data_IF_351730611832
#
_entry.id   IF_351730611832
#
_cell.length_a   1.000
_cell.length_b   1.000
_cell.length_c   1.000
_cell.angle_alpha   90.00
_cell.angle_beta   90.00
_cell.angle_gamma   90.00
#
_symmetry.space_group_name_H-M   'P 1'
#
loop_
_entity.id
_entity.type
_entity.pdbx_description
1 polymer ?
#
# COMPACT_ATOMS: atom_id res chain seq x y z
N UNK A 1 8.48 1.21 13.22
CA UNK A 1 7.77 2.56 13.19
C UNK A 1 6.97 2.66 14.24
N UNK A 2 6.21 3.84 15.35
CA UNK A 2 5.37 4.05 15.98
C UNK A 2 3.88 5.07 15.49
N UNK A 3 3.23 4.70 15.39
CA UNK A 3 2.04 5.45 14.68
C UNK A 3 1.70 6.29 16.35
N UNK A 4 0.80 7.74 15.49
CA UNK A 4 0.91 8.53 16.93
C UNK A 4 -0.71 9.06 17.02
N UNK A 5 -0.97 9.25 17.51
CA UNK A 5 -2.95 9.65 18.09
C UNK A 5 -3.04 10.18 16.55
N UNK A 6 -3.70 9.98 15.34
CA UNK A 6 -4.17 10.96 14.02
C UNK A 6 -4.08 9.85 12.84
N UNK A 7 -4.42 10.60 11.45
CA UNK A 7 -4.59 9.76 10.78
C UNK A 7 -2.85 9.92 10.08
N UNK A 8 -2.37 8.34 10.04
CA UNK A 8 -1.11 8.10 9.58
C UNK A 8 -0.91 7.69 8.20
N UNK A 9 -0.01 7.86 7.89
CA UNK A 9 0.53 7.17 6.74
C UNK A 9 2.35 6.62 6.66
N UNK A 10 2.23 5.41 6.22
CA UNK A 10 2.91 5.01 6.33
C UNK A 10 4.02 4.62 4.85
N UNK A 11 4.71 5.19 4.59
CA UNK A 11 5.34 5.60 2.97
C UNK A 11 6.28 4.49 3.04
N UNK A 12 6.08 3.25 1.95
CA UNK A 12 7.29 2.78 1.78
C UNK A 12 7.53 2.82 0.09
N UNK A 13 8.95 3.70 -0.21
CA UNK A 13 9.15 3.71 -1.40
C UNK A 13 10.44 2.65 -1.68
N UNK A 14 11.29 1.88 -1.68
CA UNK A 14 12.04 0.88 -1.75
C UNK A 14 11.76 -0.24 -0.79
N UNK A 15 11.64 -1.69 -1.68
CA UNK A 15 11.39 -2.86 -1.00
C UNK A 15 12.79 -2.97 0.11
N UNK A 16 14.04 -2.45 -0.18
CA UNK A 16 14.97 -2.50 0.63
C UNK A 16 14.55 -1.23 2.31
N UNK A 17 13.51 -0.35 2.23
CA UNK A 17 13.58 -0.18 3.28
C UNK A 17 12.27 -0.76 4.24
N UNK A 18 12.19 -2.18 4.17
CA UNK A 18 11.04 -2.92 5.30
C UNK A 18 11.29 -3.95 3.98
N UNK A 19 11.86 -5.38 4.30
CA UNK A 19 12.05 -6.52 3.87
C UNK A 19 12.37 -7.69 4.66
N UNK A 20 12.26 -9.02 4.77
CA UNK A 20 12.12 -10.30 5.22
C UNK A 20 13.41 -10.15 5.78
N UNK A 21 13.75 -10.10 7.50
CA UNK A 21 14.89 -10.28 8.08
C UNK A 21 15.61 -8.63 8.67
N UNK A 22 14.57 -7.20 8.30
CA UNK A 22 14.62 -6.41 8.49
C UNK A 22 13.20 -5.45 8.44
N UNK A 23 12.03 -6.24 8.98
CA UNK A 23 10.65 -5.93 8.37
C UNK A 23 10.69 -4.95 9.29
N UNK A 24 9.63 -3.85 9.25
CA UNK A 24 9.95 -2.69 9.71
C UNK A 24 8.24 -3.21 10.81
N UNK A 25 8.01 -2.75 11.80
CA UNK A 25 7.34 -3.16 13.25
C UNK A 25 6.06 -1.73 13.30
N UNK A 26 5.13 -2.03 13.02
CA UNK A 26 4.11 -0.97 13.16
C UNK A 26 3.55 -0.85 14.22
N UNK A 27 3.89 -0.03 15.46
CA UNK A 27 2.89 -0.55 16.53
C UNK A 27 1.89 1.03 16.46
N UNK A 28 0.50 0.58 17.34
CA UNK A 28 -0.44 1.43 17.21
C UNK A 28 -1.37 1.68 15.59
N UNK A 29 -1.43 1.07 14.74
CA UNK A 29 -1.95 1.16 13.11
C UNK A 29 -3.47 0.95 13.65
N UNK A 30 -4.36 2.35 13.03
CA UNK A 30 -5.67 2.12 13.18
C UNK A 30 -6.24 2.05 11.99
N UNK A 31 -6.55 0.67 11.56
CA UNK A 31 -7.35 0.58 10.10
C UNK A 31 -8.45 1.16 9.97
N UNK A 32 -9.28 1.98 10.89
CA UNK A 32 -10.17 3.16 10.22
C UNK A 32 -9.53 4.30 10.12
N UNK A 33 -8.42 4.65 10.28
CA UNK A 33 -7.38 6.06 9.86
C UNK A 33 -6.37 6.07 9.09
N UNK A 34 -5.95 5.16 9.34
CA UNK A 34 -4.44 4.42 9.11
C UNK A 34 -4.06 4.24 7.80
N UNK A 35 -3.13 4.52 6.67
CA UNK A 35 -2.92 3.76 5.49
C UNK A 35 -1.58 3.67 5.46
N UNK A 36 -1.23 2.73 4.12
CA UNK A 36 0.09 2.34 4.19
C UNK A 36 1.01 2.93 2.63
N UNK A 37 1.32 3.74 2.39
CA UNK A 37 1.42 3.92 0.80
C UNK A 37 2.71 2.81 -0.08
N UNK A 38 2.13 1.96 -0.21
CA UNK A 38 3.03 0.91 -1.49
C UNK A 38 3.22 1.47 -2.69
N UNK A 39 2.65 2.71 -3.33
CA UNK A 39 2.13 3.22 -4.87
C UNK A 39 3.97 3.10 -5.69
N UNK A 40 4.55 3.58 -4.76
CA UNK A 40 6.70 3.64 -5.35
C UNK A 40 6.51 2.18 -5.80
N UNK A 41 6.42 1.21 -4.64
CA UNK A 41 7.08 -0.55 -4.47
C UNK A 41 6.14 -0.83 -6.01
N UNK A 42 5.00 -0.82 -6.61
CA UNK A 42 4.25 -0.84 -7.88
C UNK A 42 3.22 -1.54 -7.03
N UNK A 43 3.04 -2.20 -5.93
CA UNK A 43 1.79 -3.17 -5.47
C UNK A 43 0.49 -2.44 -5.82
N UNK A 44 -0.60 -3.14 -6.88
CA UNK A 44 -1.45 -2.53 -7.11
C UNK A 44 -2.92 -2.97 -6.14
N UNK A 45 -2.76 -3.73 -5.19
CA UNK A 45 -3.53 -4.09 -4.21
C UNK A 45 -3.25 -5.22 -3.20
N UNK A 46 -4.44 -5.40 -2.81
CA UNK A 46 -4.66 -6.75 -1.48
C UNK A 46 -4.91 -7.96 -2.95
N UNK A 47 -3.99 -9.35 -2.08
CA UNK A 47 -4.45 -10.40 -2.71
C UNK A 47 -3.05 -11.83 -2.04
N UNK A 48 -2.66 -12.65 -2.60
CA UNK A 48 -2.21 -13.96 -2.46
C UNK A 48 -0.82 -13.64 -2.03
N UNK A 49 -0.24 -12.48 -2.23
CA UNK A 49 1.02 -11.87 -2.29
C UNK A 49 1.79 -11.87 -3.07
N UNK A 50 1.60 -12.33 -4.61
CA UNK A 50 1.73 -12.45 -5.55
C UNK A 50 1.33 -11.76 -7.10
N UNK A 51 1.74 -11.34 -7.91
CA UNK A 51 1.20 -11.03 -9.29
C UNK A 51 1.02 -9.50 -8.81
N UNK A 52 1.88 -8.63 -8.38
CA UNK A 52 2.00 -7.33 -7.42
C UNK A 52 1.22 -6.90 -6.75
N UNK A 53 0.45 -8.30 -5.80
CA UNK A 53 -0.71 -7.73 -4.54
C UNK A 53 0.24 -8.19 -3.47
N UNK A 54 -0.64 -7.60 -1.88
CA UNK A 54 0.15 -8.28 -0.77
C UNK A 54 -0.75 -8.57 -0.35
N UNK A 55 -0.33 -9.89 0.74
CA UNK A 55 -1.26 -10.71 1.36
C UNK A 55 -0.99 -9.96 2.86
N UNK A 56 -2.33 -10.07 3.24
CA UNK A 56 -2.76 -9.94 4.66
C UNK A 56 -2.73 -11.26 5.42
N UNK A 57 -1.82 -11.46 6.85
CA UNK A 57 -1.83 -12.72 7.20
C UNK A 57 -1.36 -12.66 8.95
N UNK A 58 -3.32 -13.03 9.67
CA UNK A 58 -2.44 -12.61 11.00
C UNK A 58 -2.15 -13.89 11.80
N UNK A 59 -0.90 -13.96 12.45
CA UNK A 59 -0.05 -14.61 13.21
C UNK A 59 -0.63 -15.08 14.70
N UNK A 60 -1.29 -15.59 14.94
CA UNK A 60 -2.01 -15.91 16.57
C UNK A 60 -0.87 -16.22 17.28
N UNK A 61 -0.02 -16.78 17.01
CA UNK A 61 1.27 -16.77 18.01
C UNK A 61 1.78 -15.65 18.60
N UNK A 62 2.06 -14.95 17.42
CA UNK A 62 2.87 -13.65 17.71
C UNK A 62 1.44 -12.60 18.13
N UNK A 63 0.47 -12.90 17.33
CA UNK A 63 -0.32 -11.60 18.21
C UNK A 63 -0.36 -10.18 17.05
N UNK A 64 0.33 -10.83 15.85
CA UNK A 64 0.71 -9.64 15.01
C UNK A 64 -0.09 -10.01 13.37
N UNK A 65 -0.13 -8.66 12.96
CA UNK A 65 -0.80 -9.10 11.63
C UNK A 65 0.65 -8.40 10.32
N UNK A 66 0.85 -9.49 9.48
CA UNK A 66 1.46 -9.49 8.60
C UNK A 66 1.20 -9.04 6.97
N UNK A 67 1.92 -8.13 6.71
CA UNK A 67 1.49 -7.73 5.25
C UNK A 67 2.39 -7.91 4.67
N UNK A 68 2.65 -8.79 3.55
CA UNK A 68 3.84 -9.52 2.75
C UNK A 68 3.92 -9.53 1.41
N UNK A 69 4.81 -9.43 0.30
CA UNK A 69 5.22 -10.14 -0.70
C UNK A 69 5.81 -11.42 -0.71
N UNK A 70 5.59 -12.31 -1.55
CA UNK A 70 6.24 -13.76 -1.79
C UNK A 70 6.81 -13.73 -3.23
N UNK A 71 7.14 -12.07 -3.80
CA UNK A 71 7.80 -11.94 -5.24
C UNK A 71 9.31 -11.76 -4.76
N UNK A 72 10.05 -12.02 -4.74
CA UNK A 72 11.50 -10.80 -4.92
C UNK A 72 11.26 -10.14 -6.12
N UNK A 73 11.97 -9.18 -5.84
CA UNK A 73 12.55 -8.07 -6.43
C UNK A 73 13.89 -8.77 -7.34
N UNK A 74 14.18 -7.91 -8.33
CA UNK A 74 15.62 -7.78 -9.21
C UNK A 74 16.71 -8.00 -8.43
N UNK A 75 16.58 -7.65 -7.14
CA UNK A 75 17.77 -7.56 -6.15
C UNK A 75 17.16 -8.48 -4.81
N UNK A 76 16.44 -9.30 -4.95
CA UNK A 76 16.50 -10.70 -4.33
C UNK A 76 15.45 -10.20 -2.85
N UNK A 77 14.63 -9.07 -3.09
CA UNK A 77 14.01 -7.99 -1.95
C UNK A 77 12.70 -8.80 -1.89
N UNK A 78 12.28 -9.33 -0.45
CA UNK A 78 11.07 -9.20 -0.42
C UNK A 78 10.21 -8.47 0.93
N UNK A 79 9.16 -7.59 0.35
CA UNK A 79 8.70 -6.52 1.13
C UNK A 79 7.65 -7.48 2.28
N UNK A 80 8.04 -6.57 3.31
CA UNK A 80 7.12 -7.46 4.74
C UNK A 80 7.23 -6.04 5.67
N UNK A 81 6.02 -6.44 6.37
CA UNK A 81 5.85 -5.56 7.29
C UNK A 81 5.15 -6.07 8.17
N UNK A 82 4.93 -5.55 9.14
CA UNK A 82 4.48 -6.58 10.61
C UNK A 82 4.03 -5.10 11.82
N UNK A 83 2.51 -5.27 11.70
CA UNK A 83 1.41 -4.67 12.88
C UNK A 83 1.24 -5.41 14.04
N UNK A 84 1.62 -4.56 15.24
CA UNK A 84 1.48 -5.33 16.40
C UNK A 84 -0.03 -5.33 17.38
N UNK A 85 -0.69 -5.86 16.48
CA UNK A 85 -2.28 -6.06 16.80
C UNK A 85 -3.05 -6.36 15.34
N UNK A 86 -4.27 -7.47 15.87
CA UNK A 86 -4.76 -7.93 14.89
C UNK A 86 -5.46 -6.92 14.21
N UNK A 87 -5.12 -6.95 12.47
CA UNK A 87 -6.22 -5.56 11.85
C UNK A 87 -6.30 -6.88 10.90
N UNK A 88 -6.14 -8.03 10.76
CA UNK A 88 -6.33 -8.80 9.39
C UNK A 88 -7.89 -8.91 8.87
N UNK A 89 -8.77 -8.84 9.71
CA UNK A 89 -10.33 -8.68 9.51
C UNK A 89 -10.41 -6.99 9.23
N UNK A 90 -9.80 -6.01 9.33
CA UNK A 90 -10.20 -4.68 9.12
C UNK A 90 -8.85 -3.79 8.64
N UNK A 91 -8.21 -4.48 7.94
CA UNK A 91 -7.49 -3.81 6.83
C UNK A 91 -7.91 -4.65 5.49
N UNK A 92 -8.68 -3.38 5.17
CA UNK A 92 -8.79 -3.74 3.75
C UNK A 92 -7.85 -2.72 2.79
N UNK A 93 -8.26 -2.78 1.00
CA UNK A 93 -7.89 -2.02 0.31
C UNK A 93 -7.58 -0.55 0.17
N UNK A 94 -9.04 0.02 0.83
CA UNK A 94 -8.93 1.17 1.50
C UNK A 94 -7.84 1.62 2.30
N UNK A 95 -7.12 0.96 2.77
CA UNK A 95 -5.92 1.38 3.87
C UNK A 95 -4.69 0.84 2.62
N UNK A 96 -4.72 0.56 1.68
CA UNK A 96 -3.43 0.66 0.81
C UNK A 96 -3.40 1.66 -0.15
N UNK A 97 -2.52 2.39 -0.30
CA UNK A 97 -2.44 3.54 -1.32
C UNK A 97 -1.13 2.92 -2.38
N UNK A 98 -2.17 2.16 -3.46
CA UNK A 98 -1.49 1.64 -4.39
C UNK A 98 -0.72 2.19 -5.26
N UNK A 99 -0.01 1.97 -6.38
CA UNK A 99 0.23 2.08 -7.68
C UNK A 99 -1.33 1.94 -9.01
N UNK A 100 -1.21 3.09 -8.87
CA UNK A 100 -2.58 3.09 -10.00
C UNK A 100 -2.54 2.14 -11.12
N UNK A 101 -2.81 0.73 -11.02
CA UNK A 101 -3.05 0.12 -12.42
C UNK A 101 -3.28 1.06 -13.51
N UNK A 102 -4.28 2.28 -13.71
CA UNK A 102 -4.62 2.92 -14.52
C UNK A 102 -3.32 3.96 -14.67
N UNK A 103 -1.91 3.80 -14.00
CA UNK A 103 -0.89 4.74 -14.58
C UNK A 103 -0.50 4.43 -16.36
N UNK A 104 -1.07 3.19 -16.47
CA UNK A 104 -0.81 2.84 -17.91
C UNK A 104 -2.16 3.57 -19.04
N UNK A 105 -3.23 3.83 -18.15
CA UNK A 105 -4.36 4.61 -18.75
C UNK A 105 -4.33 6.30 -18.43
N UNK A 106 -3.70 6.72 -18.97
CA UNK A 106 -3.52 8.52 -18.78
C UNK A 106 -4.53 8.85 -20.11
N UNK A 107 -6.28 8.45 -19.45
CA UNK A 107 -7.32 9.31 -20.22
C UNK A 107 -7.00 10.70 -19.91
N UNK A 108 -5.47 11.49 -21.15
CA UNK A 108 -5.57 13.02 -21.64
C UNK A 108 -6.80 13.03 -21.63
N UNK A 109 -8.29 12.73 -20.68
CA UNK A 109 -9.26 14.02 -21.40
C UNK A 109 -9.43 15.37 -21.01
N UNK A 110 -8.44 15.58 -21.89
CA UNK A 110 -8.65 17.77 -22.11
C UNK A 110 -9.94 17.74 -22.95
N UNK A 111 -10.71 17.71 -21.39
CA UNK A 111 -12.35 18.88 -22.03
C UNK A 111 -12.08 20.52 -21.43
N UNK A 112 -11.81 20.93 -22.82
CA UNK A 112 -11.94 22.17 -22.51
C UNK A 112 -13.58 21.90 -23.78
N UNK A 113 -14.35 22.41 -23.03
CA UNK A 113 -16.01 22.73 -23.87
C UNK A 113 -16.01 24.72 -23.03
N UNK A 114 -15.72 25.25 -24.18
CA UNK A 114 -16.46 26.46 -24.19
C UNK A 114 -15.76 27.59 -24.28
N UNK A 115 -15.54 28.20 -25.54
CA UNK A 115 -15.55 29.63 -26.15
C UNK A 115 -16.77 29.77 -27.20
N UNK A 116 -17.33 29.40 -27.70
CA UNK A 116 -18.15 30.00 -28.81
C UNK A 116 -18.08 31.50 -28.95
N UNK A 117 -17.27 32.27 -29.36
CA UNK A 117 -17.20 33.43 -29.91
C UNK A 117 -17.90 33.39 -31.56
N UNK A 118 -19.07 33.73 -31.57
CA UNK A 118 -19.80 34.51 -33.11
C UNK A 118 -19.39 35.99 -33.31
N UNK A 119 -17.98 35.86 -34.38
CA UNK A 119 -17.65 37.22 -34.92
C UNK A 119 -18.60 37.16 -36.28
N UNK A 120 -19.19 38.49 -36.52
CA UNK A 120 -19.76 39.25 -37.20
C UNK A 120 -20.86 38.85 -38.37
#
# INVERSE_FOLDING_TARGET
MVGNTGVDTFRYVEKSDSFRGNSDFIKNFDATQDRIDVSALGYTGLGDGTDGTLKVIYDTALHRTYLKDYEADADGNRFEISIDKNVAKTFTADNLIVADASAAHIELVGLAPADLHPIG
#
